data_IF_583201799170
#
_entry.id   IF_583201799170
#
_cell.length_a   1.000
_cell.length_b   1.000
_cell.length_c   1.000
_cell.angle_alpha   90.00
_cell.angle_beta   90.00
_cell.angle_gamma   90.00
#
_symmetry.space_group_name_H-M   'P 1'
#
loop_
_entity.id
_entity.type
_entity.pdbx_description
1 polymer ?
#
# COMPACT_ATOMS: atom_id res chain seq x y z
N UNK A 1 7.48 17.89 9.63
CA UNK A 1 6.20 17.88 8.84
C UNK A 1 5.06 19.23 9.57
N UNK A 2 4.87 19.56 7.94
CA UNK A 2 3.38 20.35 8.09
C UNK A 2 2.24 20.15 8.14
N UNK A 3 1.31 20.26 9.37
CA UNK A 3 0.24 19.38 9.26
C UNK A 3 -0.81 20.22 8.61
N UNK A 4 -0.92 19.17 7.19
CA UNK A 4 -2.28 18.95 6.64
C UNK A 4 -3.99 19.37 6.65
N UNK A 5 -4.04 20.71 7.30
CA UNK A 5 -5.05 20.96 7.42
C UNK A 5 -6.43 20.10 6.33
N UNK A 6 -7.13 18.90 7.10
CA UNK A 6 -7.85 18.36 5.61
C UNK A 6 -9.76 18.90 6.78
N UNK A 7 -9.81 21.01 5.93
CA UNK A 7 -10.92 21.05 6.01
C UNK A 7 -11.02 21.71 4.87
N UNK A 8 -10.63 21.19 3.25
CA UNK A 8 -11.27 21.74 2.08
C UNK A 8 -12.21 21.20 2.12
N UNK A 9 -13.59 21.51 2.64
CA UNK A 9 -15.20 21.45 2.33
C UNK A 9 -15.24 21.27 0.60
N UNK A 10 -15.29 19.97 0.49
CA UNK A 10 -15.62 19.49 -0.93
C UNK A 10 -17.23 20.40 -1.60
N UNK A 11 -16.60 21.22 -1.96
CA UNK A 11 -18.41 21.69 -2.66
C UNK A 11 -19.17 20.70 -3.34
N UNK A 12 -19.75 19.85 -2.23
CA UNK A 12 -21.13 19.18 -2.69
C UNK A 12 -22.08 19.79 -3.82
N UNK A 13 -20.97 20.39 -5.56
CA UNK A 13 -22.53 20.08 -6.15
C UNK A 13 -22.63 18.62 -6.54
N UNK A 14 -23.76 18.37 -6.37
CA UNK A 14 -24.75 17.31 -7.00
C UNK A 14 -24.90 17.41 -8.13
N UNK A 15 -23.52 17.10 -9.34
CA UNK A 15 -24.58 16.36 -10.35
C UNK A 15 -25.00 14.78 -10.06
N UNK A 16 -25.85 14.72 -10.63
CA UNK A 16 -26.96 13.04 -10.75
C UNK A 16 -25.35 12.90 -11.43
N UNK A 17 -25.28 10.97 -10.62
CA UNK A 17 -24.23 10.65 -11.87
C UNK A 17 -25.18 10.15 -13.27
N UNK A 18 -24.27 10.52 -14.49
CA UNK A 18 -25.24 9.87 -15.55
C UNK A 18 -24.00 8.96 -16.07
N UNK A 19 -24.80 7.37 -16.31
CA UNK A 19 -24.74 6.18 -16.81
C UNK A 19 -22.77 6.42 -17.25
N UNK A 20 -23.02 7.34 -18.43
CA UNK A 20 -21.57 7.41 -19.11
C UNK A 20 -20.44 8.06 -18.21
N UNK A 21 -20.74 8.64 -17.26
CA UNK A 21 -19.50 9.13 -16.09
C UNK A 21 -18.89 7.96 -15.22
N UNK A 22 -20.23 6.94 -14.69
CA UNK A 22 -19.88 5.83 -13.82
C UNK A 22 -19.13 5.09 -14.88
N UNK A 23 -19.46 4.82 -16.21
CA UNK A 23 -18.76 4.16 -16.81
C UNK A 23 -17.26 4.42 -17.52
N UNK A 24 -17.45 5.89 -17.55
CA UNK A 24 -15.97 5.88 -18.00
C UNK A 24 -14.92 6.42 -16.31
N UNK A 25 -15.37 6.26 -15.48
CA UNK A 25 -14.81 6.37 -13.90
C UNK A 25 -14.02 4.95 -14.16
N UNK A 26 -14.86 3.88 -13.90
CA UNK A 26 -15.19 2.85 -14.00
C UNK A 26 -13.97 2.16 -15.08
N UNK A 27 -14.34 2.20 -16.29
CA UNK A 27 -13.53 2.10 -17.23
C UNK A 27 -11.98 3.04 -17.06
N UNK A 28 -11.67 3.70 -16.15
CA UNK A 28 -10.30 4.44 -16.23
C UNK A 28 -9.65 3.75 -14.85
N UNK A 29 -10.36 3.59 -14.02
CA UNK A 29 -10.15 2.63 -13.09
C UNK A 29 -9.63 1.21 -13.22
N UNK A 30 -10.10 0.61 -14.02
CA UNK A 30 -9.66 -0.52 -14.53
C UNK A 30 -8.31 -0.45 -15.21
N UNK A 31 -8.28 0.46 -16.57
CA UNK A 31 -7.27 1.01 -17.39
C UNK A 31 -5.92 1.14 -15.98
N UNK A 32 -6.14 2.07 -15.31
CA UNK A 32 -5.26 2.43 -14.14
C UNK A 32 -4.47 0.89 -13.29
N UNK A 33 -5.80 0.15 -12.77
CA UNK A 33 -5.12 -0.84 -12.00
C UNK A 33 -4.47 -2.23 -13.39
N UNK A 34 -5.08 -2.06 -14.11
CA UNK A 34 -3.94 -3.04 -15.26
C UNK A 34 -2.29 -2.52 -15.27
N UNK A 35 -2.50 -1.00 -15.51
CA UNK A 35 -1.23 -0.66 -15.34
C UNK A 35 0.04 -0.92 -14.21
N UNK A 36 -0.70 -0.80 -13.09
CA UNK A 36 -0.24 -0.97 -11.84
C UNK A 36 0.09 -2.27 -11.88
N UNK A 37 -1.00 -3.12 -12.02
CA UNK A 37 -0.41 -4.97 -11.53
C UNK A 37 0.69 -5.15 -12.93
N UNK A 38 0.83 -4.61 -13.97
CA UNK A 38 1.80 -4.84 -14.75
C UNK A 38 3.25 -4.29 -15.00
N UNK A 39 2.85 -3.25 -13.97
CA UNK A 39 4.26 -2.01 -14.02
C UNK A 39 4.44 -1.06 -15.21
N UNK A 40 3.28 -0.72 -15.46
CA UNK A 40 3.36 0.33 -16.96
C UNK A 40 3.60 1.70 -16.43
N UNK A 41 4.51 2.21 -16.83
CA UNK A 41 4.16 3.61 -16.72
C UNK A 41 3.23 4.41 -16.74
N UNK A 42 3.20 5.45 -16.07
CA UNK A 42 1.99 6.66 -16.48
C UNK A 42 2.03 7.59 -17.58
N UNK A 43 3.80 7.21 -17.94
CA UNK A 43 3.77 8.16 -19.19
C UNK A 43 3.25 7.14 -20.28
N UNK A 44 3.61 6.06 -20.32
CA UNK A 44 2.75 4.75 -21.50
C UNK A 44 1.12 5.01 -21.42
N UNK A 45 0.74 4.93 -20.40
CA UNK A 45 -0.92 4.97 -19.79
C UNK A 45 -1.22 6.08 -20.27
N UNK A 46 -0.68 7.45 -20.42
CA UNK A 46 -1.09 8.62 -21.05
C UNK A 46 -1.47 8.38 -22.91
N UNK A 47 -0.06 7.84 -23.36
CA UNK A 47 -0.12 7.46 -24.73
C UNK A 47 -1.21 6.66 -25.10
N UNK A 48 -1.54 5.50 -24.23
CA UNK A 48 -2.38 4.43 -24.63
C UNK A 48 -3.89 5.05 -24.69
N UNK A 49 -4.05 6.44 -23.74
CA UNK A 49 -5.51 6.35 -23.74
C UNK A 49 -5.93 7.50 -24.82
N UNK A 50 -4.84 7.99 -25.71
CA UNK A 50 -4.89 8.90 -26.88
C UNK A 50 -5.14 8.14 -27.87
N UNK A 51 -4.54 6.75 -27.94
CA UNK A 51 -4.54 5.50 -28.92
C UNK A 51 -5.95 5.02 -29.04
N UNK A 52 -6.38 4.40 -27.56
CA UNK A 52 -7.85 4.10 -27.47
C UNK A 52 -8.91 5.37 -27.96
N UNK A 53 -8.95 6.39 -27.80
CA UNK A 53 -9.42 7.90 -28.72
C UNK A 53 -9.69 7.46 -29.98
N UNK A 54 -8.35 6.91 -30.29
CA UNK A 54 -8.90 7.30 -32.00
C UNK A 54 -9.05 5.88 -32.97
N UNK A 55 -8.76 4.84 -32.20
CA UNK A 55 -9.21 3.24 -32.44
C UNK A 55 -10.65 3.53 -32.36
N UNK A 56 -11.06 3.83 -31.25
CA UNK A 56 -12.70 3.61 -31.00
C UNK A 56 -13.44 5.19 -30.79
N UNK A 57 -12.91 6.02 -31.90
CA UNK A 57 -13.56 7.07 -31.91
C UNK A 57 -14.49 7.47 -32.69
N UNK A 58 -15.52 6.34 -33.17
CA UNK A 58 -16.45 5.87 -33.61
C UNK A 58 -17.65 5.41 -33.18
N UNK A 59 -17.05 4.60 -32.03
CA UNK A 59 -17.85 3.49 -31.91
C UNK A 59 -17.88 3.53 -29.80
N UNK A 60 -17.42 4.02 -29.59
CA UNK A 60 -17.59 4.36 -27.84
C UNK A 60 -17.43 5.67 -27.72
N UNK A 61 -18.89 6.18 -26.47
CA UNK A 61 -18.48 6.78 -25.99
C UNK A 61 -17.57 7.23 -24.74
N UNK A 62 -17.74 6.26 -24.41
CA UNK A 62 -16.56 6.11 -22.80
C UNK A 62 -15.28 6.17 -23.23
N UNK A 63 -14.79 5.87 -24.47
CA UNK A 63 -13.68 5.67 -24.96
C UNK A 63 -12.87 7.66 -25.14
N UNK A 64 -14.03 8.09 -25.76
CA UNK A 64 -13.76 9.38 -26.39
C UNK A 64 -13.47 10.22 -24.69
N UNK A 65 -14.47 10.10 -23.22
CA UNK A 65 -14.39 10.80 -22.65
C UNK A 65 -13.64 10.13 -21.70
N UNK A 66 -12.76 9.41 -21.75
CA UNK A 66 -11.65 8.90 -21.06
C UNK A 66 -10.46 10.10 -20.51
N UNK A 67 -10.10 10.58 -20.14
CA UNK A 67 -9.17 11.36 -19.69
C UNK A 67 -8.23 11.20 -18.67
N UNK A 68 -7.70 9.75 -18.39
CA UNK A 68 -7.03 9.08 -18.01
C UNK A 68 -5.58 9.62 -18.26
N UNK A 69 -4.69 10.37 -17.93
CA UNK A 69 -3.47 11.11 -18.11
C UNK A 69 -2.61 10.65 -17.11
N UNK A 70 -1.06 10.82 -16.66
CA UNK A 70 -0.65 10.67 -15.96
C UNK A 70 -0.38 11.33 -15.07
N UNK A 71 -1.27 11.96 -14.20
CA UNK A 71 -1.85 13.08 -12.59
C UNK A 71 -2.88 11.94 -12.46
N UNK A 72 -4.03 11.83 -13.10
CA UNK A 72 -5.42 11.13 -13.27
C UNK A 72 -4.82 9.61 -13.08
N UNK A 73 -3.79 8.91 -13.51
CA UNK A 73 -3.06 7.69 -13.40
C UNK A 73 -3.02 7.76 -11.99
N UNK A 74 -2.01 8.61 -11.75
CA UNK A 74 -1.34 8.97 -10.01
C UNK A 74 -2.09 8.94 -9.34
N UNK A 75 -3.45 9.76 -9.15
CA UNK A 75 -4.48 10.26 -8.01
C UNK A 75 -5.29 9.38 -7.97
N UNK A 76 -5.55 8.06 -9.01
CA UNK A 76 -6.57 6.55 -9.14
C UNK A 76 -5.78 5.70 -8.21
N UNK A 77 -4.54 5.59 -8.77
CA UNK A 77 -3.35 4.58 -8.19
C UNK A 77 -3.25 4.70 -6.87
N UNK A 78 -3.21 5.97 -5.78
CA UNK A 78 -2.76 6.91 -4.58
C UNK A 78 -4.06 7.04 -3.98
N UNK A 79 -5.37 7.38 -4.50
CA UNK A 79 -6.07 7.86 -3.84
C UNK A 79 -7.58 6.89 -4.03
N UNK A 80 -7.46 5.90 -4.82
CA UNK A 80 -8.48 5.26 -5.01
C UNK A 80 -8.01 3.43 -5.05
N UNK A 81 -7.12 3.24 -5.60
CA UNK A 81 -6.75 1.62 -5.44
C UNK A 81 -5.93 1.24 -4.47
N UNK A 82 -4.77 2.25 -3.99
CA UNK A 82 -3.63 1.82 -2.98
C UNK A 82 -4.53 1.99 -1.48
N UNK A 83 -5.46 2.56 -1.21
CA UNK A 83 -6.02 2.53 -0.05
C UNK A 83 -7.78 1.84 0.24
N UNK A 84 -7.90 1.26 -0.97
CA UNK A 84 -9.08 -0.03 -1.02
C UNK A 84 -8.25 -1.42 -1.12
N UNK A 85 -7.05 -1.72 -1.93
CA UNK A 85 -6.61 -3.30 -1.73
C UNK A 85 -6.07 -2.82 0.13
N UNK A 86 -5.67 -2.10 0.51
CA UNK A 86 -4.71 -1.91 1.87
C UNK A 86 -5.72 -2.19 2.71
N UNK A 87 -7.13 -1.61 2.38
CA UNK A 87 -7.95 -1.95 3.50
C UNK A 87 -8.33 -3.50 3.49
N UNK A 88 -8.79 -3.74 2.24
CA UNK A 88 -9.01 -5.20 1.92
C UNK A 88 -8.09 -6.22 2.82
N UNK A 89 -6.50 -5.92 2.34
CA UNK A 89 -5.46 -6.56 3.09
C UNK A 89 -6.00 -6.59 4.65
N UNK A 90 -6.13 -5.40 5.42
CA UNK A 90 -5.81 -5.18 6.71
C UNK A 90 -7.50 -5.78 7.53
N UNK A 91 -8.51 -5.99 6.09
CA UNK A 91 -9.70 -6.57 6.93
C UNK A 91 -9.57 -8.31 7.41
N UNK A 92 -8.90 -8.90 5.72
CA UNK A 92 -8.56 -9.83 5.61
C UNK A 92 -7.72 -10.18 7.00
N UNK A 93 -6.77 -9.71 7.04
CA UNK A 93 -5.69 -9.80 8.52
C UNK A 93 -6.50 -9.99 9.75
N UNK A 94 -7.19 -8.82 10.12
CA UNK A 94 -8.15 -8.98 11.29
C UNK A 94 -9.25 -10.09 11.17
N UNK A 95 -10.03 -10.40 10.39
CA UNK A 95 -10.02 -11.96 10.22
C UNK A 95 -9.37 -13.26 10.44
N UNK A 96 -8.51 -13.30 10.00
CA UNK A 96 -7.48 -13.90 10.25
C UNK A 96 -6.66 -14.76 11.67
N UNK A 97 -6.67 -13.03 12.32
CA UNK A 97 -6.55 -12.62 13.59
C UNK A 97 -5.18 -12.47 14.01
N UNK A 98 -3.89 -13.94 13.62
CA UNK A 98 -3.00 -13.96 13.55
C UNK A 98 -2.50 -13.11 12.34
N UNK A 99 -1.06 -12.68 12.78
CA UNK A 99 0.12 -12.64 11.27
C UNK A 99 1.26 -12.42 11.89
N UNK A 100 2.17 -12.43 10.42
CA UNK A 100 3.65 -11.79 10.41
C UNK A 100 3.34 -10.74 10.05
N UNK A 101 4.22 -9.69 10.88
CA UNK A 101 4.99 -8.26 9.89
C UNK A 101 6.74 -8.47 9.46
N UNK A 102 6.97 -8.59 8.23
CA UNK A 102 7.70 -8.74 7.39
C UNK A 102 8.22 -6.76 7.15
N UNK A 103 9.95 -6.27 7.09
CA UNK A 103 9.74 -5.34 6.74
C UNK A 103 11.46 -5.15 6.08
N UNK A 104 11.81 -4.37 5.26
CA UNK A 104 12.67 -4.23 4.75
C UNK A 104 13.54 -3.14 4.36
N UNK A 105 14.58 -2.62 4.40
CA UNK A 105 14.98 -1.44 4.14
C UNK A 105 15.73 -1.37 3.08
N UNK A 106 15.09 -0.22 1.64
CA UNK A 106 15.39 -0.59 0.64
C UNK A 106 15.92 1.06 0.26
N UNK A 107 17.48 1.53 -0.15
CA UNK A 107 17.95 2.74 -0.24
C UNK A 107 18.40 3.50 -1.66
N UNK A 108 18.07 4.18 -1.76
CA UNK A 108 18.04 5.05 -2.99
C UNK A 108 18.09 5.99 -2.71
N UNK A 109 19.64 6.66 -3.18
CA UNK A 109 20.44 7.80 -2.96
C UNK A 109 20.41 7.94 -1.26
N UNK A 110 20.05 9.45 -1.00
CA UNK A 110 19.84 9.36 0.41
C UNK A 110 18.38 9.34 1.02
N UNK A 111 17.57 8.62 0.26
CA UNK A 111 16.02 8.36 0.66
C UNK A 111 16.20 6.85 0.89
N UNK A 112 15.70 6.48 2.31
CA UNK A 112 15.51 5.42 2.88
C UNK A 112 13.81 4.84 2.40
N UNK A 113 13.34 3.89 2.16
CA UNK A 113 12.05 3.34 2.62
C UNK A 113 12.04 1.97 2.72
N UNK A 114 11.09 2.25 3.59
CA UNK A 114 10.61 0.70 4.42
C UNK A 114 9.22 0.42 4.33
N UNK A 115 9.11 -0.74 2.84
CA UNK A 115 7.76 -0.87 2.75
C UNK A 115 7.49 -1.75 4.02
N UNK A 116 6.40 -1.91 4.86
CA UNK A 116 5.98 -3.13 5.73
C UNK A 116 5.06 -3.39 4.93
N UNK A 117 5.09 -5.22 5.47
CA UNK A 117 4.45 -5.92 4.58
C UNK A 117 3.95 -6.72 5.88
N UNK A 118 2.63 -7.36 5.66
CA UNK A 118 1.99 -8.36 6.25
C UNK A 118 2.39 -10.01 5.32
N UNK A 119 1.90 -11.49 6.84
CA UNK A 119 1.93 -12.35 5.90
C UNK A 119 1.26 -13.22 7.12
N UNK A 120 -0.16 -13.75 6.09
CA UNK A 120 -1.22 -14.70 7.13
C UNK A 120 -1.59 -15.83 6.76
N UNK A 121 -2.55 -16.33 6.97
CA UNK A 121 -3.72 -17.60 6.57
C UNK A 121 -4.97 -16.39 6.59
N UNK A 122 -5.52 -16.44 5.54
CA UNK A 122 -6.83 -16.40 4.60
C UNK A 122 -7.75 -17.66 4.50
N UNK A 123 -8.75 -17.49 3.98
CA UNK A 123 -9.66 -18.30 3.82
C UNK A 123 -9.99 -19.16 2.52
N UNK A 124 -7.84 -18.97 1.89
CA UNK A 124 -8.12 -19.46 0.86
C UNK A 124 -6.57 -19.64 0.60
N UNK A 125 -6.03 -19.94 1.81
CA UNK A 125 -4.23 -20.32 1.87
C UNK A 125 -3.62 -18.92 2.57
N UNK A 126 -2.28 -18.99 2.28
CA UNK A 126 -1.32 -18.11 2.91
C UNK A 126 -1.26 -17.23 1.89
N UNK A 127 -0.99 -15.85 2.21
CA UNK A 127 -0.76 -14.59 1.86
C UNK A 127 0.54 -14.16 2.72
N UNK A 128 1.17 -13.71 1.30
CA UNK A 128 2.36 -13.43 1.64
C UNK A 128 2.93 -11.74 0.92
N UNK A 129 3.62 -11.14 1.14
CA UNK A 129 4.23 -9.52 1.11
C UNK A 129 3.42 -8.67 0.81
N UNK A 130 2.00 -8.45 1.26
CA UNK A 130 1.27 -7.88 1.16
C UNK A 130 1.41 -6.25 2.17
N UNK A 131 2.05 -5.45 1.02
CA UNK A 131 2.55 -4.00 1.58
C UNK A 131 1.30 -3.49 2.48
N UNK A 132 0.97 -3.22 3.40
CA UNK A 132 0.48 -2.17 4.43
C UNK A 132 0.78 -0.63 4.59
N UNK A 133 2.06 -0.55 4.44
CA UNK A 133 2.60 0.93 4.89
C UNK A 133 3.94 1.29 3.99
N UNK A 134 4.24 2.06 3.93
CA UNK A 134 6.21 2.57 3.65
C UNK A 134 6.12 3.69 4.22
N UNK A 135 7.03 3.44 5.13
CA UNK A 135 7.94 4.54 5.54
C UNK A 135 8.83 5.12 4.84
N UNK A 136 9.17 6.10 5.26
CA UNK A 136 10.34 7.11 4.38
C UNK A 136 10.60 7.54 5.93
N UNK A 137 12.23 7.00 6.39
CA UNK A 137 12.79 8.00 7.38
C UNK A 137 14.41 7.50 7.16
N UNK A 138 14.98 8.42 7.55
CA UNK A 138 16.57 8.34 7.48
C UNK A 138 17.33 7.30 9.13
N UNK A 139 16.61 7.08 10.03
CA UNK A 139 17.30 6.96 11.46
C UNK A 139 16.93 5.04 11.18
N UNK A 140 17.80 4.90 10.67
CA UNK A 140 18.05 3.10 11.15
C UNK A 140 17.97 2.33 11.93
N UNK A 141 18.38 2.98 13.19
CA UNK A 141 18.33 2.56 14.96
C UNK A 141 17.07 1.71 15.01
N UNK A 142 17.51 0.52 15.97
CA UNK A 142 16.56 -0.12 16.00
C UNK A 142 15.26 -0.37 16.90
N UNK A 143 15.28 0.93 17.80
CA UNK A 143 14.16 1.52 18.52
C UNK A 143 13.66 2.56 17.43
N UNK A 144 14.04 3.55 16.40
CA UNK A 144 13.08 4.15 15.68
C UNK A 144 12.55 3.15 14.29
N UNK A 145 13.07 2.10 14.16
CA UNK A 145 12.41 1.21 13.01
C UNK A 145 11.12 0.15 13.75
N UNK A 146 11.54 0.35 15.46
CA UNK A 146 10.57 -0.43 16.47
C UNK A 146 9.04 0.76 16.62
N UNK A 147 9.62 1.83 16.57
CA UNK A 147 8.59 3.05 17.05
C UNK A 147 7.66 3.10 15.57
N UNK A 148 8.54 3.10 14.42
CA UNK A 148 7.74 3.26 13.07
C UNK A 148 6.70 2.03 13.17
N UNK A 149 7.35 0.42 13.07
CA UNK A 149 6.64 -0.64 13.26
C UNK A 149 5.28 -0.74 14.07
N UNK A 150 5.34 0.10 15.33
CA UNK A 150 4.38 0.34 16.29
C UNK A 150 3.58 1.07 15.72
N UNK A 151 3.83 2.46 15.00
CA UNK A 151 3.01 3.37 14.76
C UNK A 151 1.97 2.54 13.18
N UNK A 152 2.79 2.24 12.89
CA UNK A 152 1.67 1.54 11.66
C UNK A 152 1.12 0.24 11.86
N UNK A 153 1.35 -0.92 12.92
CA UNK A 153 0.52 -1.46 12.94
C UNK A 153 -0.36 -0.67 14.25
N UNK A 154 -0.43 0.36 15.15
CA UNK A 154 -1.66 0.85 15.79
C UNK A 154 -2.74 1.19 14.29
N UNK A 155 -2.12 2.37 13.43
CA UNK A 155 -2.44 3.04 12.56
C UNK A 155 -3.56 1.98 11.45
N UNK A 156 -3.11 0.80 11.32
CA UNK A 156 -3.11 -0.16 10.43
C UNK A 156 -5.10 -1.13 11.37
N UNK A 157 -4.99 -0.54 12.74
CA UNK A 157 -6.12 -1.23 13.66
C UNK A 157 -5.99 -2.55 13.74
N UNK A 158 -4.82 -3.25 13.61
CA UNK A 158 -4.25 -4.46 13.76
C UNK A 158 -4.37 -5.27 15.18
N UNK A 159 -4.54 -6.09 15.68
CA UNK A 159 -4.58 -6.63 17.05
C UNK A 159 -3.18 -7.12 17.03
N UNK A 160 -2.00 -6.48 18.08
CA UNK A 160 -1.21 -6.17 18.80
C UNK A 160 -0.58 -7.64 19.17
N UNK A 161 -1.63 -8.57 20.00
CA UNK A 161 -2.01 -9.65 20.14
C UNK A 161 -1.74 -10.88 19.22
N UNK A 162 -2.16 -10.58 18.45
CA UNK A 162 -2.04 -11.10 17.08
C UNK A 162 -0.81 -11.52 15.98
N UNK A 163 0.10 -10.47 16.79
CA UNK A 163 1.40 -10.34 16.15
C UNK A 163 2.05 -11.53 16.51
N UNK A 164 2.57 -12.89 15.45
CA UNK A 164 3.08 -13.92 15.95
C UNK A 164 4.47 -13.92 15.45
N UNK A 165 5.00 -13.09 14.41
CA UNK A 165 6.53 -13.11 14.04
C UNK A 165 6.74 -11.60 13.65
N UNK A 166 8.13 -11.59 13.85
CA UNK A 166 8.55 -10.63 13.05
C UNK A 166 10.03 -11.13 11.67
N UNK A 167 10.17 -10.56 10.81
CA UNK A 167 10.81 -10.96 9.44
C UNK A 167 11.68 -9.44 9.08
N UNK A 168 12.80 -9.91 8.65
CA UNK A 168 13.76 -8.89 8.32
C UNK A 168 14.90 -9.02 7.79
N UNK A 169 15.74 -8.66 7.42
CA UNK A 169 17.37 -9.11 7.08
C UNK A 169 18.20 -9.42 8.31
N UNK A 170 19.43 -10.48 8.24
CA UNK A 170 19.75 -10.51 9.51
C UNK A 170 21.01 -9.41 10.01
N UNK A 171 20.67 -8.61 9.87
CA UNK A 171 21.29 -6.88 10.29
C UNK A 171 21.25 -7.01 11.51
N UNK A 172 22.62 -7.00 12.40
CA UNK A 172 22.40 -6.65 13.84
C UNK A 172 21.25 -5.76 14.58
N UNK A 173 20.97 -4.86 13.60
CA UNK A 173 19.54 -3.61 14.26
C UNK A 173 18.65 -4.67 14.20
N UNK A 174 18.34 -5.37 13.22
CA UNK A 174 16.98 -6.10 13.17
C UNK A 174 16.79 -6.89 13.27
N UNK A 175 18.04 -7.98 13.66
CA UNK A 175 17.90 -9.18 14.03
C UNK A 175 19.05 -9.49 15.20
N UNK A 176 19.57 -8.77 15.83
CA UNK A 176 20.69 -9.07 17.23
C UNK A 176 20.09 -9.81 18.01
N UNK A 177 20.64 -9.89 19.20
CA UNK A 177 20.84 -10.63 20.04
C UNK A 177 20.11 -9.14 21.25
N UNK A 178 21.19 -8.04 21.41
CA UNK A 178 20.74 -7.73 22.55
C UNK A 178 19.99 -6.44 22.00
N UNK A 179 20.34 -5.18 21.49
CA UNK A 179 19.46 -4.24 20.98
C UNK A 179 19.30 -4.01 19.69
N UNK A 180 18.04 -4.59 19.28
CA UNK A 180 17.58 -5.01 17.62
C UNK A 180 16.44 -5.20 17.72
N UNK A 181 15.45 -4.91 16.40
CA UNK A 181 13.66 -4.77 16.49
C UNK A 181 13.46 -5.65 16.86
N UNK A 182 14.02 -7.23 16.25
CA UNK A 182 13.23 -8.44 17.32
C UNK A 182 13.52 -8.01 18.47
N UNK A 183 14.53 -8.07 19.33
CA UNK A 183 14.39 -7.87 20.75
C UNK A 183 13.34 -6.96 21.28
N UNK A 184 13.73 -5.69 20.94
CA UNK A 184 12.56 -4.78 21.32
C UNK A 184 10.98 -5.52 21.31
N UNK A 185 10.71 -6.32 19.85
CA UNK A 185 9.01 -6.69 19.76
C UNK A 185 9.22 -8.39 20.95
N UNK A 186 10.02 -8.80 21.14
CA UNK A 186 10.03 -9.77 21.99
C UNK A 186 10.40 -9.59 23.51
N UNK A 187 10.42 -8.43 23.71
CA UNK A 187 9.92 -7.88 25.37
C UNK A 187 8.69 -7.31 25.14
N UNK A 188 7.74 -7.13 24.25
CA UNK A 188 6.12 -6.70 24.53
C UNK A 188 5.55 -8.35 24.15
N UNK A 189 6.18 -8.74 23.10
CA UNK A 189 5.36 -9.95 22.80
C UNK A 189 5.71 -11.64 23.26
N UNK A 190 5.05 -12.60 24.12
CA UNK A 190 6.10 -13.95 24.45
C UNK A 190 5.22 -15.01 23.43
N UNK A 191 6.66 -15.53 23.20
CA UNK A 191 7.08 -16.42 22.14
C UNK A 191 6.62 -15.84 21.16
N UNK A 192 7.23 -14.94 20.29
CA UNK A 192 7.71 -14.16 19.37
C UNK A 192 8.35 -14.94 18.26
N UNK A 193 7.80 -15.49 17.32
CA UNK A 193 8.85 -16.02 16.36
C UNK A 193 9.66 -15.10 15.34
N UNK A 194 10.94 -15.40 15.34
CA UNK A 194 12.39 -14.91 14.66
C UNK A 194 11.71 -15.49 13.24
N UNK A 195 11.49 -14.63 12.14
CA UNK A 195 11.20 -14.62 10.32
C UNK A 195 12.06 -14.53 9.83
N UNK A 196 12.64 -15.80 9.31
CA UNK A 196 13.97 -15.30 8.29
C UNK A 196 13.14 -15.02 6.85
N UNK A 197 14.06 -13.97 6.22
CA UNK A 197 13.72 -13.98 5.03
C UNK A 197 15.06 -14.79 4.11
N UNK A 198 14.30 -15.31 3.47
CA UNK A 198 15.12 -16.56 2.56
C UNK A 198 15.78 -15.81 0.92
#
# INVERSE_FOLDING_TARGET
MKSFNINRQLITSTVKPNKEIEETAAAEGAFVYHGVKHGHSYLSQQCITNVLKTIFSSSSAIAKSMSCERTKCNSIAVNVLAPYFTQKVLTEVKEAYFYSIMFDASNKGNTKFFPVCVQYFSKIGVKKGCIIDLIDDADESATNIFENLMTVIKKSGLPFDGLTSIGADNTNVNMGNNHSVYTLFNNEIENLFKGKLS
#
